data_IF_773680357017
#
_entry.id   IF_773680357017
#
_cell.length_a   1.000
_cell.length_b   1.000
_cell.length_c   1.000
_cell.angle_alpha   90.00
_cell.angle_beta   90.00
_cell.angle_gamma   90.00
#
_symmetry.space_group_name_H-M   'P 1'
#
loop_
_entity.id
_entity.type
_entity.pdbx_description
1 polymer ?
#
# COMPACT_ATOMS: atom_id res chain seq x y z
N UNK A 1 -25.13 -10.64 -52.84
CA UNK A 1 -25.77 -11.98 -52.63
C UNK A 1 -24.70 -12.72 -53.85
N UNK A 2 -23.66 -13.84 -53.54
CA UNK A 2 -22.77 -14.38 -54.18
C UNK A 2 -23.33 -15.63 -54.11
N UNK A 3 -23.80 -16.28 -55.47
CA UNK A 3 -24.81 -17.84 -55.43
C UNK A 3 -23.08 -19.03 -55.71
N UNK A 4 -22.61 -19.65 -54.26
CA UNK A 4 -21.52 -20.43 -54.24
C UNK A 4 -22.83 -21.72 -53.81
N UNK A 5 -22.21 -23.06 -54.25
CA UNK A 5 -22.75 -24.07 -53.45
C UNK A 5 -21.81 -24.11 -52.25
N UNK A 6 -22.93 -24.13 -51.10
CA UNK A 6 -22.18 -24.55 -49.77
C UNK A 6 -21.42 -25.36 -49.70
N UNK A 7 -20.24 -25.57 -48.91
CA UNK A 7 -19.77 -26.97 -48.43
C UNK A 7 -19.79 -26.84 -47.28
N UNK A 8 -20.45 -26.03 -47.16
CA UNK A 8 -20.46 -26.07 -45.19
C UNK A 8 -20.54 -26.73 -44.09
N UNK A 9 -21.09 -27.99 -44.42
CA UNK A 9 -20.72 -29.20 -43.79
C UNK A 9 -19.41 -30.32 -44.47
N UNK A 10 -18.78 -29.98 -45.20
CA UNK A 10 -17.71 -30.60 -45.99
C UNK A 10 -16.37 -30.32 -45.21
N UNK A 11 -16.15 -29.38 -44.55
CA UNK A 11 -15.01 -29.39 -44.17
C UNK A 11 -14.75 -29.70 -42.37
N UNK A 12 -14.71 -31.08 -42.19
CA UNK A 12 -14.86 -30.99 -40.57
C UNK A 12 -13.32 -31.11 -40.20
N UNK A 13 -12.32 -30.29 -41.19
CA UNK A 13 -11.04 -30.13 -40.02
C UNK A 13 -11.34 -28.58 -39.42
N UNK A 14 -12.34 -27.88 -39.48
CA UNK A 14 -12.03 -26.50 -38.80
C UNK A 14 -13.42 -26.74 -37.97
N UNK A 15 -13.01 -26.18 -36.77
CA UNK A 15 -13.82 -25.45 -35.86
C UNK A 15 -15.53 -24.70 -36.43
N UNK A 16 -16.31 -25.25 -35.76
CA UNK A 16 -17.78 -24.14 -36.24
C UNK A 16 -17.47 -22.64 -35.95
N UNK A 17 -16.34 -21.66 -35.41
CA UNK A 17 -16.18 -20.88 -34.78
C UNK A 17 -15.58 -20.52 -36.22
N UNK A 18 -14.26 -21.30 -37.04
CA UNK A 18 -13.72 -20.81 -37.90
C UNK A 18 -14.92 -21.01 -39.36
N UNK A 19 -15.31 -22.05 -38.91
CA UNK A 19 -16.82 -21.84 -40.36
C UNK A 19 -17.55 -20.70 -40.53
N UNK A 20 -18.31 -20.20 -39.42
CA UNK A 20 -19.03 -18.75 -39.18
C UNK A 20 -18.11 -17.77 -39.66
N UNK A 21 -16.86 -17.81 -39.16
CA UNK A 21 -16.15 -16.73 -39.98
C UNK A 21 -15.71 -16.37 -41.17
N UNK A 22 -15.90 -17.57 -41.88
CA UNK A 22 -15.80 -17.68 -43.25
C UNK A 22 -16.91 -17.14 -44.09
N UNK A 23 -18.25 -17.08 -43.16
CA UNK A 23 -19.27 -16.62 -44.43
C UNK A 23 -19.43 -15.23 -43.79
N UNK A 24 -18.60 -14.09 -43.27
CA UNK A 24 -18.71 -12.90 -42.92
C UNK A 24 -17.60 -12.77 -43.41
N UNK A 25 -17.44 -11.20 -43.93
CA UNK A 25 -16.79 -10.30 -44.95
C UNK A 25 -16.47 -9.08 -43.82
N UNK A 26 -15.20 -8.99 -42.66
CA UNK A 26 -14.74 -7.43 -42.16
C UNK A 26 -14.70 -6.69 -42.91
N UNK A 27 -15.36 -5.97 -43.28
CA UNK A 27 -15.49 -4.25 -43.98
C UNK A 27 -14.94 -3.43 -43.41
N UNK A 28 -14.40 -3.53 -41.66
CA UNK A 28 -14.13 -1.83 -40.26
C UNK A 28 -12.86 -1.17 -41.54
N UNK A 29 -12.12 -1.96 -41.64
CA UNK A 29 -10.69 -1.15 -42.46
C UNK A 29 -10.82 -0.27 -43.85
N UNK A 30 -12.01 -0.53 -44.47
CA UNK A 30 -12.68 0.14 -45.59
C UNK A 30 -13.63 1.40 -45.62
N UNK A 31 -13.74 1.38 -44.01
CA UNK A 31 -14.82 2.19 -43.51
C UNK A 31 -14.73 3.68 -43.10
N UNK A 32 -14.77 4.65 -43.72
CA UNK A 32 -14.76 5.98 -42.97
C UNK A 32 -14.65 6.49 -41.93
N UNK A 33 -14.24 6.22 -40.71
CA UNK A 33 -14.63 6.63 -39.33
C UNK A 33 -15.78 7.59 -38.70
N UNK A 34 -15.77 8.86 -39.72
CA UNK A 34 -16.89 9.91 -40.11
C UNK A 34 -18.27 9.09 -40.71
N UNK A 35 -17.94 8.48 -41.54
CA UNK A 35 -19.45 7.89 -42.30
C UNK A 35 -20.30 6.96 -41.67
N UNK A 36 -19.53 6.03 -41.00
CA UNK A 36 -19.83 4.73 -40.24
C UNK A 36 -21.00 5.44 -38.93
N UNK A 37 -22.19 4.64 -38.99
CA UNK A 37 -23.60 4.69 -37.96
C UNK A 37 -23.69 3.59 -37.30
N UNK A 38 -23.89 2.79 -37.88
CA UNK A 38 -24.04 1.38 -37.46
C UNK A 38 -22.68 0.98 -37.15
N UNK A 39 -22.92 -0.01 -35.64
CA UNK A 39 -21.76 -1.10 -35.32
C UNK A 39 -20.29 -0.10 -34.83
N UNK A 40 -20.83 1.29 -34.15
CA UNK A 40 -19.95 2.14 -33.32
C UNK A 40 -20.23 2.05 -32.72
N UNK A 41 -18.73 2.54 -31.71
CA UNK A 41 -18.62 3.25 -30.19
C UNK A 41 -17.79 4.09 -30.69
N UNK A 42 -18.18 5.51 -30.22
CA UNK A 42 -17.25 6.75 -30.05
C UNK A 42 -17.58 7.62 -29.08
N UNK A 43 -16.66 8.78 -29.25
CA UNK A 43 -16.45 9.30 -28.01
C UNK A 43 -16.95 9.50 -26.73
N UNK A 44 -16.18 7.70 -26.45
CA UNK A 44 -16.90 7.26 -24.73
C UNK A 44 -15.84 7.56 -23.97
N UNK A 45 -16.56 8.11 -22.64
CA UNK A 45 -14.91 8.13 -21.79
C UNK A 45 -15.68 7.37 -20.65
N UNK A 46 -14.07 6.39 -20.10
CA UNK A 46 -14.27 5.54 -18.68
C UNK A 46 -13.47 6.17 -17.59
N UNK A 47 -13.90 6.47 -16.12
CA UNK A 47 -13.25 6.92 -15.07
C UNK A 47 -13.25 6.01 -13.80
N UNK A 48 -14.43 4.90 -14.17
CA UNK A 48 -14.30 4.39 -13.12
C UNK A 48 -13.49 2.93 -13.00
N UNK A 49 -13.24 2.41 -12.08
CA UNK A 49 -12.78 0.97 -11.93
C UNK A 49 -13.54 -0.03 -12.78
N UNK A 50 -12.86 -1.00 -13.65
CA UNK A 50 -13.57 -2.15 -14.08
C UNK A 50 -12.76 -3.29 -13.47
N UNK A 51 -13.80 -3.99 -12.95
CA UNK A 51 -13.17 -5.73 -11.94
C UNK A 51 -13.53 -6.37 -12.71
N UNK A 52 -13.19 -8.18 -13.32
CA UNK A 52 -14.18 -8.73 -13.80
C UNK A 52 -13.11 -10.08 -13.97
N UNK A 53 -13.60 -11.22 -14.68
CA UNK A 53 -12.71 -12.01 -14.86
C UNK A 53 -11.90 -12.73 -16.38
N UNK A 54 -12.96 -12.43 -17.66
CA UNK A 54 -12.24 -12.31 -18.56
C UNK A 54 -12.76 -11.48 -19.98
N UNK A 55 -11.93 -11.00 -20.60
CA UNK A 55 -12.46 -10.05 -21.87
C UNK A 55 -12.78 -8.74 -21.20
N UNK A 56 -12.02 -8.32 -20.07
CA UNK A 56 -12.33 -6.94 -19.84
C UNK A 56 -11.98 -6.00 -20.51
N UNK A 57 -12.07 -4.65 -21.13
CA UNK A 57 -11.83 -3.62 -21.58
C UNK A 57 -12.61 -2.30 -21.13
N UNK A 58 -11.40 -1.24 -20.89
CA UNK A 58 -12.28 0.18 -20.27
C UNK A 58 -13.81 0.65 -20.62
N UNK A 59 -13.98 -0.03 -21.88
CA UNK A 59 -15.08 0.54 -23.10
C UNK A 59 -15.77 -0.55 -23.23
N UNK A 60 -14.85 -1.78 -23.99
CA UNK A 60 -15.53 -3.13 -24.48
C UNK A 60 -14.98 -3.81 -23.68
N UNK A 61 -16.07 -4.76 -23.35
CA UNK A 61 -15.41 -6.72 -23.41
C UNK A 61 -14.54 -7.26 -24.76
N UNK A 62 -15.60 -7.39 -25.12
CA UNK A 62 -15.13 -8.12 -26.54
C UNK A 62 -16.08 -7.52 -27.44
N UNK A 63 -15.54 -7.50 -28.81
CA UNK A 63 -16.08 -7.23 -30.23
C UNK A 63 -15.77 -8.15 -30.86
N UNK A 64 -17.25 -8.99 -31.86
CA UNK A 64 -16.59 -10.36 -32.15
C UNK A 64 -18.11 -10.18 -32.82
N UNK A 65 -18.50 -11.67 -33.79
CA UNK A 65 -19.60 -11.65 -34.60
C UNK A 65 -20.37 -12.86 -33.47
N UNK A 66 -21.72 -12.91 -33.60
CA UNK A 66 -22.81 -13.90 -32.63
C UNK A 66 -22.09 -15.01 -33.32
N UNK A 67 -21.69 -16.22 -31.60
CA UNK A 67 -21.08 -17.62 -32.11
C UNK A 67 -22.26 -18.21 -32.29
N UNK A 68 -23.64 -18.14 -31.86
CA UNK A 68 -24.63 -19.13 -32.01
C UNK A 68 -25.80 -18.61 -33.46
N UNK A 69 -25.27 -18.11 -34.41
CA UNK A 69 -25.61 -17.89 -35.93
C UNK A 69 -25.26 -18.91 -36.47
N UNK A 70 -26.87 -19.64 -37.02
CA UNK A 70 -26.51 -20.86 -37.84
C UNK A 70 -26.94 -20.47 -39.45
N UNK A 71 -26.03 -20.73 -40.01
CA UNK A 71 -25.99 -20.22 -41.58
C UNK A 71 -26.38 -20.94 -42.05
N UNK A 72 -27.05 -22.53 -41.88
CA UNK A 72 -27.85 -23.77 -42.69
C UNK A 72 -29.01 -22.76 -42.73
N UNK A 73 -29.88 -22.44 -41.32
CA UNK A 73 -31.07 -22.02 -41.51
C UNK A 73 -31.55 -20.81 -42.22
N UNK A 74 -30.39 -19.78 -42.50
CA UNK A 74 -30.11 -18.30 -43.44
C UNK A 74 -30.47 -18.96 -44.75
N UNK A 75 -30.01 -19.93 -45.65
CA UNK A 75 -30.03 -20.57 -46.81
C UNK A 75 -31.92 -20.22 -46.93
N UNK A 76 -31.47 -19.56 -48.26
CA UNK A 76 -32.86 -19.23 -49.19
C UNK A 76 -32.52 -20.15 -50.43
N UNK A 77 -33.65 -20.76 -50.99
CA UNK A 77 -33.99 -21.80 -52.04
C UNK A 77 -34.60 -20.92 -53.28
N UNK A 78 -34.20 -20.86 -54.27
CA UNK A 78 -35.01 -20.02 -55.26
C UNK A 78 -34.93 -21.04 -56.61
N UNK A 79 -35.48 -22.08 -56.66
CA UNK A 79 -35.71 -23.15 -57.44
C UNK A 79 -34.78 -23.84 -57.21
N UNK A 80 -34.02 -24.51 -58.04
CA UNK A 80 -32.74 -25.39 -58.10
C UNK A 80 -31.66 -24.79 -57.45
N UNK A 81 -31.64 -23.76 -56.68
CA UNK A 81 -30.39 -22.99 -56.28
C UNK A 81 -30.67 -22.66 -54.89
N UNK A 82 -29.52 -22.86 -54.46
CA UNK A 82 -29.69 -22.22 -53.00
C UNK A 82 -28.26 -21.27 -53.29
N UNK A 83 -29.02 -20.12 -52.30
CA UNK A 83 -28.19 -19.03 -52.15
C UNK A 83 -27.83 -18.94 -50.98
N UNK A 84 -26.02 -18.39 -50.85
CA UNK A 84 -26.37 -18.45 -49.62
C UNK A 84 -25.60 -17.20 -49.59
N UNK A 85 -25.54 -16.56 -48.28
CA UNK A 85 -25.37 -15.27 -48.00
C UNK A 85 -24.30 -15.11 -47.44
N UNK A 86 -23.24 -14.83 -47.84
CA UNK A 86 -21.99 -13.97 -47.03
C UNK A 86 -22.91 -12.30 -46.43
N UNK A 87 -22.35 -12.38 -45.00
CA UNK A 87 -22.39 -10.91 -44.13
C UNK A 87 -21.41 -9.95 -44.64
N UNK A 88 -21.79 -8.93 -44.37
CA UNK A 88 -20.85 -8.14 -44.07
C UNK A 88 -20.89 -7.25 -42.99
N UNK A 89 -19.90 -7.49 -42.04
CA UNK A 89 -19.84 -6.80 -41.02
C UNK A 89 -18.91 -5.38 -40.83
N UNK A 90 -18.67 -4.47 -39.97
CA UNK A 90 -18.58 -3.14 -39.31
C UNK A 90 -18.88 -3.24 -37.80
N UNK A 91 -17.72 -3.20 -37.38
CA UNK A 91 -17.33 -2.37 -36.00
C UNK A 91 -16.30 -1.49 -36.26
N UNK A 92 -16.77 -0.56 -35.22
CA UNK A 92 -15.65 0.79 -35.14
C UNK A 92 -15.95 1.20 -33.50
N UNK A 93 -14.58 1.15 -33.07
CA UNK A 93 -14.49 2.06 -31.80
C UNK A 93 -13.58 3.24 -32.48
N UNK A 94 -14.19 4.33 -31.63
CA UNK A 94 -13.35 5.50 -32.23
C UNK A 94 -13.21 6.72 -30.84
N UNK A 95 -11.94 7.17 -30.60
CA UNK A 95 -12.03 8.69 -30.14
C UNK A 95 -12.53 7.89 -28.58
N UNK A 96 -12.07 6.80 -28.34
CA UNK A 96 -12.76 6.81 -26.71
C UNK A 96 -11.78 6.97 -26.48
N UNK A 97 -12.29 7.21 -24.39
CA UNK A 97 -11.01 7.25 -23.23
C UNK A 97 -11.01 6.72 -22.49
N UNK A 98 -9.75 5.73 -22.29
CA UNK A 98 -9.98 5.06 -20.61
C UNK A 98 -8.94 5.95 -19.60
N UNK A 99 -9.97 6.04 -18.37
CA UNK A 99 -8.69 6.66 -17.42
C UNK A 99 -8.68 5.82 -16.34
N UNK A 100 -10.02 4.71 -15.98
CA UNK A 100 -9.72 4.38 -14.83
C UNK A 100 -9.36 2.57 -15.09
N UNK A 101 -9.23 2.19 -14.14
CA UNK A 101 -8.30 1.11 -13.78
C UNK A 101 -8.47 -0.01 -14.35
N UNK A 102 -8.44 -1.26 -14.94
CA UNK A 102 -8.71 -2.15 -15.70
C UNK A 102 -8.05 -3.52 -14.93
N UNK A 103 -8.91 -4.47 -13.95
CA UNK A 103 -7.82 -4.96 -12.79
C UNK A 103 -9.00 -6.91 -13.68
N UNK A 104 -8.18 -7.60 -13.98
CA UNK A 104 -8.98 -9.09 -14.48
C UNK A 104 -8.46 -10.53 -13.63
N UNK A 105 -9.11 -11.31 -13.99
CA UNK A 105 -8.02 -12.98 -13.06
C UNK A 105 -7.69 -13.54 -14.40
N UNK A 106 -8.93 -13.42 -15.34
CA UNK A 106 -7.98 -14.35 -16.99
C UNK A 106 -7.66 -13.32 -17.57
N UNK A 107 -7.27 -14.06 -18.65
CA UNK A 107 -7.09 -13.65 -20.10
C UNK A 107 -7.94 -12.16 -20.53
N UNK A 108 -7.08 -11.89 -21.69
CA UNK A 108 -7.69 -10.28 -22.43
C UNK A 108 -8.42 -9.12 -21.57
N UNK A 109 -7.41 -8.47 -20.84
CA UNK A 109 -7.28 -7.21 -20.67
C UNK A 109 -6.85 -6.11 -21.28
N UNK A 110 -7.52 -5.32 -21.87
CA UNK A 110 -7.39 -3.86 -22.65
C UNK A 110 -7.95 -2.98 -21.72
N UNK A 111 -6.92 -1.86 -22.39
CA UNK A 111 -7.47 -0.27 -21.75
C UNK A 111 -8.74 -0.17 -22.47
N UNK A 112 -9.26 -0.28 -23.62
CA UNK A 112 -10.47 -0.08 -24.52
C UNK A 112 -11.00 -1.10 -24.37
N UNK A 113 -10.66 -2.10 -25.33
CA UNK A 113 -11.24 -3.56 -25.49
C UNK A 113 -10.66 -4.74 -24.96
N UNK A 114 -10.81 -5.49 -24.41
CA UNK A 114 -10.20 -6.90 -23.71
C UNK A 114 -10.23 -7.70 -24.79
N UNK A 115 -10.89 -7.88 -25.74
CA UNK A 115 -10.68 -8.39 -26.81
C UNK A 115 -11.52 -8.59 -28.36
N UNK A 116 -10.71 -8.01 -29.65
CA UNK A 116 -11.50 -7.89 -30.62
C UNK A 116 -11.00 -9.07 -31.48
N UNK A 117 -12.04 -9.50 -32.27
CA UNK A 117 -12.59 -10.50 -33.35
C UNK A 117 -12.37 -9.51 -34.63
N UNK A 118 -13.11 -8.53 -34.36
CA UNK A 118 -13.27 -7.74 -35.89
C UNK A 118 -13.20 -6.37 -35.62
N UNK A 119 -13.68 -5.73 -36.68
CA UNK A 119 -14.03 -3.91 -36.52
C UNK A 119 -12.61 -3.21 -36.47
N UNK A 120 -12.39 -1.80 -36.50
CA UNK A 120 -11.30 -0.98 -36.25
C UNK A 120 -11.16 -0.41 -34.81
N UNK A 121 -10.25 -0.09 -34.44
CA UNK A 121 -9.77 0.57 -33.04
C UNK A 121 -9.33 1.57 -33.65
N UNK A 122 -9.38 3.08 -33.68
CA UNK A 122 -8.90 4.31 -34.41
C UNK A 122 -9.09 5.71 -32.78
N UNK A 123 -7.70 6.45 -32.73
CA UNK A 123 -8.38 7.70 -32.03
C UNK A 123 -8.60 7.37 -30.54
N UNK A 124 -7.88 6.28 -30.10
CA UNK A 124 -8.29 5.70 -28.60
C UNK A 124 -7.30 5.85 -28.14
N UNK A 125 -7.55 5.99 -26.45
CA UNK A 125 -6.32 6.69 -25.65
C UNK A 125 -6.42 6.27 -24.11
N UNK A 126 -5.51 5.37 -23.41
CA UNK A 126 -5.29 4.44 -22.21
C UNK A 126 -4.63 4.76 -21.38
N UNK A 127 -5.20 5.67 -20.21
CA UNK A 127 -4.21 6.14 -19.43
C UNK A 127 -4.30 5.35 -17.56
N UNK A 128 -5.38 4.67 -17.75
CA UNK A 128 -5.63 3.70 -16.67
C UNK A 128 -4.29 2.53 -16.89
N UNK A 129 -4.19 2.26 -15.18
CA UNK A 129 -3.66 0.59 -14.98
C UNK A 129 -4.34 -0.64 -15.67
N UNK A 130 -3.57 -1.55 -16.16
CA UNK A 130 -4.35 -2.28 -17.05
C UNK A 130 -3.53 -4.06 -16.07
N UNK A 131 -3.79 -4.52 -15.45
CA UNK A 131 -3.33 -5.82 -14.73
C UNK A 131 -4.57 -6.81 -15.12
N UNK A 132 -3.71 -8.40 -15.16
CA UNK A 132 -4.82 -9.85 -14.95
C UNK A 132 -3.89 -10.34 -14.54
N UNK A 133 -4.51 -11.46 -13.85
CA UNK A 133 -3.36 -12.85 -13.32
C UNK A 133 -3.18 -13.74 -14.63
N UNK A 134 -3.93 -12.87 -15.37
CA UNK A 134 -3.74 -14.32 -16.50
C UNK A 134 -3.09 -13.61 -17.79
N UNK A 135 -3.01 -14.05 -19.21
CA UNK A 135 -2.46 -13.37 -20.39
C UNK A 135 -3.13 -12.50 -21.34
N UNK A 136 -2.63 -12.31 -22.02
CA UNK A 136 -3.05 -11.06 -23.24
C UNK A 136 -3.87 -9.53 -22.39
N UNK A 137 -2.47 -8.76 -22.09
CA UNK A 137 -2.49 -7.42 -21.55
C UNK A 137 -1.99 -6.35 -22.73
N UNK A 138 -2.77 -5.23 -22.94
CA UNK A 138 -2.51 -4.71 -23.47
C UNK A 138 -3.13 -3.02 -23.33
N UNK A 139 -2.60 -1.54 -23.59
CA UNK A 139 -2.92 -0.43 -23.01
C UNK A 139 -3.96 -0.09 -23.89
N UNK A 140 -4.38 -0.67 -25.39
CA UNK A 140 -5.48 -0.23 -26.01
C UNK A 140 -6.50 -1.78 -25.86
N UNK A 141 -5.63 -2.81 -26.42
CA UNK A 141 -6.49 -4.24 -26.39
C UNK A 141 -5.39 -5.20 -25.94
N UNK A 142 -6.29 -6.43 -24.73
CA UNK A 142 -5.69 -7.37 -24.42
C UNK A 142 -5.23 -8.33 -25.91
N UNK A 143 -6.15 -8.59 -26.68
CA UNK A 143 -6.18 -9.45 -28.24
C UNK A 143 -7.03 -8.70 -29.26
N UNK A 144 -5.84 -8.14 -30.35
CA UNK A 144 -7.19 -7.71 -31.37
C UNK A 144 -6.78 -8.69 -32.65
N UNK A 145 -7.32 -9.48 -33.66
CA UNK A 145 -7.38 -9.76 -34.60
C UNK A 145 -7.94 -9.26 -35.73
N UNK A 146 -8.03 -7.85 -35.50
CA UNK A 146 -8.55 -6.11 -36.41
C UNK A 146 -7.44 -5.35 -36.26
N UNK A 147 -7.88 -4.47 -36.71
CA UNK A 147 -7.12 -2.97 -36.82
C UNK A 147 -6.87 -2.08 -35.76
N UNK A 148 -5.94 -1.81 -35.29
CA UNK A 148 -5.09 -0.56 -34.26
C UNK A 148 -4.53 0.78 -34.97
N UNK A 149 -5.68 1.51 -34.66
CA UNK A 149 -4.62 2.94 -35.68
C UNK A 149 -4.65 4.22 -34.55
N UNK A 150 -3.57 5.34 -34.91
CA UNK A 150 -3.91 6.77 -33.91
C UNK A 150 -4.18 6.21 -33.24
N UNK A 151 -3.97 5.52 -32.05
CA UNK A 151 -3.89 4.81 -30.99
C UNK A 151 -2.92 5.44 -29.50
N UNK A 152 -3.28 5.70 -28.59
CA UNK A 152 -2.00 6.11 -27.16
C UNK A 152 -2.63 5.10 -26.09
N UNK A 153 -1.34 4.69 -25.65
CA UNK A 153 -1.50 4.36 -24.33
C UNK A 153 -0.49 4.88 -23.27
N UNK A 154 -0.43 5.37 -22.25
CA UNK A 154 0.21 5.65 -21.37
C UNK A 154 0.09 5.44 -20.15
N UNK A 155 0.25 3.70 -19.48
CA UNK A 155 -0.16 3.37 -18.50
C UNK A 155 0.40 2.13 -17.77
N UNK A 156 1.02 2.05 -16.91
CA UNK A 156 1.42 0.59 -16.31
C UNK A 156 0.41 -0.83 -16.69
N UNK A 157 1.13 -1.81 -16.96
CA UNK A 157 0.66 -3.23 -17.96
C UNK A 157 1.17 -4.03 -17.07
N UNK A 158 0.27 -5.23 -16.51
CA UNK A 158 0.74 -6.01 -15.42
C UNK A 158 -0.04 -7.66 -16.20
N UNK A 159 0.50 -8.59 -16.23
CA UNK A 159 0.33 -9.83 -16.61
C UNK A 159 1.14 -11.36 -16.67
N UNK A 160 1.00 -12.61 -17.12
CA UNK A 160 1.31 -13.39 -16.93
C UNK A 160 2.26 -13.67 -18.30
N UNK A 161 1.92 -13.95 -19.44
CA UNK A 161 2.67 -13.58 -20.95
C UNK A 161 1.55 -12.64 -21.72
N UNK A 162 2.36 -12.36 -22.84
CA UNK A 162 1.80 -11.22 -23.87
C UNK A 162 1.35 -10.34 -23.63
N UNK A 163 2.15 -9.23 -23.28
CA UNK A 163 2.06 -7.93 -22.73
C UNK A 163 2.71 -7.01 -23.46
N UNK A 164 1.98 -6.22 -24.16
CA UNK A 164 1.90 -4.83 -24.81
C UNK A 164 1.36 -3.80 -25.00
N UNK A 165 2.58 -3.06 -25.34
CA UNK A 165 2.16 -1.33 -25.10
C UNK A 165 0.84 -0.77 -25.49
N UNK A 166 0.47 -1.63 -26.95
CA UNK A 166 -0.77 -1.16 -27.35
C UNK A 166 -1.86 -2.58 -27.18
N UNK A 167 -1.08 -3.64 -27.66
CA UNK A 167 -1.88 -5.07 -28.04
C UNK A 167 -0.82 -6.16 -27.20
N UNK A 168 -1.90 -6.80 -26.50
CA UNK A 168 -0.90 -8.09 -25.59
C UNK A 168 -0.96 -8.87 -27.19
N UNK A 169 -1.66 -9.42 -28.02
CA UNK A 169 -1.42 -9.86 -29.19
C UNK A 169 -2.21 -9.24 -30.22
N UNK A 170 -1.62 -8.79 -31.28
CA UNK A 170 -2.37 -8.01 -32.36
C UNK A 170 -1.70 -8.28 -33.98
N UNK A 171 -2.72 -8.00 -34.60
CA UNK A 171 -2.69 -8.54 -36.60
C UNK A 171 -2.30 -7.05 -37.15
N UNK A 172 -3.11 -5.63 -36.94
CA UNK A 172 -2.91 -4.53 -37.84
C UNK A 172 -2.38 -3.34 -36.49
N UNK A 173 -1.70 -2.92 -36.63
CA UNK A 173 -1.10 -1.87 -35.67
C UNK A 173 0.05 -1.00 -36.64
N UNK A 174 -0.85 0.42 -36.39
CA UNK A 174 -0.53 1.65 -36.82
C UNK A 174 -0.64 2.98 -36.26
N UNK A 175 0.49 3.97 -36.44
CA UNK A 175 0.53 5.25 -35.91
C UNK A 175 0.11 5.30 -34.77
N UNK A 176 0.47 4.19 -34.07
CA UNK A 176 0.10 4.32 -32.01
C UNK A 176 1.36 4.81 -31.49
N UNK A 177 0.89 4.78 -30.79
CA UNK A 177 2.21 5.52 -29.69
C UNK A 177 2.24 5.14 -28.23
N UNK A 178 3.26 4.49 -27.24
CA UNK A 178 3.33 3.83 -26.65
C UNK A 178 4.10 4.31 -25.15
N UNK A 179 3.91 4.89 -23.80
CA UNK A 179 4.73 5.25 -23.19
C UNK A 179 4.17 4.31 -21.56
N UNK A 180 4.47 3.47 -21.51
CA UNK A 180 3.99 2.21 -20.66
C UNK A 180 5.20 1.71 -19.94
N UNK A 181 5.04 1.15 -18.51
CA UNK A 181 5.90 0.05 -18.16
C UNK A 181 5.14 -1.40 -17.94
N UNK A 182 5.68 -2.17 -18.48
CA UNK A 182 5.36 -3.89 -18.36
C UNK A 182 6.10 -4.57 -17.44
N UNK A 183 5.08 -5.22 -16.81
CA UNK A 183 5.31 -6.22 -15.75
C UNK A 183 4.71 -7.52 -16.72
N UNK A 184 5.54 -8.49 -17.48
CA UNK A 184 4.97 -9.69 -17.51
C UNK A 184 6.20 -10.77 -17.69
N UNK A 185 5.79 -11.85 -18.24
CA UNK A 185 6.69 -13.29 -18.49
C UNK A 185 7.17 -13.10 -20.05
N UNK A 186 7.06 -13.84 -21.37
CA UNK A 186 7.15 -14.07 -22.06
C UNK A 186 6.43 -13.23 -22.81
N UNK A 187 7.27 -12.91 -24.54
CA UNK A 187 6.41 -12.13 -25.29
C UNK A 187 6.04 -10.41 -24.58
N UNK A 188 6.70 -10.01 -24.25
CA UNK A 188 6.92 -9.02 -23.66
C UNK A 188 7.39 -7.21 -24.61
N UNK A 189 6.01 -6.73 -24.98
CA UNK A 189 7.05 -5.51 -26.00
C UNK A 189 6.33 -3.86 -25.59
N UNK A 190 6.89 -3.10 -26.23
CA UNK A 190 6.67 -1.49 -26.17
C UNK A 190 5.43 -1.20 -26.55
N UNK A 191 5.18 -2.26 -28.06
CA UNK A 191 4.13 -1.94 -29.09
C UNK A 191 3.41 -3.23 -29.05
N UNK A 192 3.86 -4.45 -28.45
CA UNK A 192 2.81 -5.22 -28.40
C UNK A 192 3.64 -6.72 -27.99
N UNK A 193 2.87 -7.82 -27.16
CA UNK A 193 3.64 -8.51 -26.97
C UNK A 193 4.15 -9.43 -27.54
N UNK A 194 2.79 -9.46 -28.74
CA UNK A 194 3.20 -10.11 -30.14
C UNK A 194 2.28 -9.83 -31.24
N UNK A 195 2.43 -10.28 -32.52
CA UNK A 195 1.92 -9.83 -33.86
C UNK A 195 1.81 -11.18 -34.39
N UNK A 196 0.56 -11.38 -35.29
CA UNK A 196 0.01 -12.59 -35.94
C UNK A 196 1.24 -12.85 -37.28
N UNK A 197 1.20 -14.10 -37.68
CA UNK A 197 2.46 -14.05 -39.03
C UNK A 197 2.31 -13.73 -39.70
N UNK A 198 0.61 -13.38 -39.89
CA UNK A 198 0.57 -12.23 -41.31
C UNK A 198 0.03 -10.58 -40.96
N UNK A 199 -0.01 -10.35 -39.12
CA UNK A 199 0.17 -8.94 -38.88
C UNK A 199 0.87 -8.15 -39.94
N UNK A 200 1.07 -6.87 -39.58
CA UNK A 200 1.70 -5.90 -39.70
C UNK A 200 1.32 -4.22 -38.63
N UNK A 201 2.51 -4.29 -38.53
CA UNK A 201 3.20 -2.80 -37.61
C UNK A 201 4.20 -2.13 -38.81
N UNK A 202 3.30 -0.69 -38.29
CA UNK A 202 3.90 0.57 -39.59
C UNK A 202 3.39 1.59 -38.34
N UNK A 203 4.66 2.76 -38.51
CA UNK A 203 4.73 4.23 -37.87
C UNK A 203 4.71 4.15 -36.77
N UNK A 204 4.51 3.08 -35.99
CA UNK A 204 4.36 3.62 -34.43
C UNK A 204 5.80 3.61 -33.52
N UNK A 205 5.55 4.50 -32.46
CA UNK A 205 6.71 5.23 -31.85
C UNK A 205 6.34 4.78 -30.29
N UNK A 206 7.32 4.60 -29.68
CA UNK A 206 7.25 4.31 -28.33
C UNK A 206 8.67 4.49 -27.90
N UNK A 207 8.16 4.84 -26.32
CA UNK A 207 9.59 5.63 -25.29
C UNK A 207 9.74 4.72 -24.32
N UNK A 208 10.69 3.61 -23.62
CA UNK A 208 11.28 2.74 -22.63
C UNK A 208 12.49 3.19 -22.83
N UNK A 209 13.37 2.77 -21.58
CA UNK A 209 14.52 2.78 -20.79
C UNK A 209 15.22 1.17 -21.78
N UNK A 210 14.66 0.08 -21.19
CA UNK A 210 15.30 -1.23 -21.78
C UNK A 210 14.24 -2.20 -23.08
N UNK A 211 12.82 -1.92 -22.63
CA UNK A 211 12.34 -3.13 -23.66
C UNK A 211 12.60 -2.66 -24.91
N UNK A 212 11.85 -3.87 -25.77
CA UNK A 212 12.21 -3.84 -27.37
C UNK A 212 10.18 -3.37 -27.64
N UNK A 213 10.35 -2.88 -28.80
CA UNK A 213 8.99 -3.01 -29.84
C UNK A 213 7.74 -3.97 -29.58
N UNK A 214 8.62 -4.95 -29.63
CA UNK A 214 7.92 -6.53 -29.98
C UNK A 214 8.09 -8.02 -29.63
N UNK A 215 8.10 -8.52 -28.58
CA UNK A 215 8.68 -10.01 -28.37
C UNK A 215 10.14 -9.13 -27.61
N UNK A 216 10.21 -7.93 -26.81
CA UNK A 216 11.56 -7.50 -26.86
C UNK A 216 12.77 -6.98 -28.08
N UNK A 217 11.96 -6.81 -29.10
CA UNK A 217 12.56 -6.54 -30.30
C UNK A 217 12.04 -5.25 -31.10
N UNK A 218 13.11 -4.10 -30.99
CA UNK A 218 12.84 -3.04 -32.07
C UNK A 218 12.63 -3.45 -33.21
N UNK A 219 12.10 -2.98 -34.25
CA UNK A 219 11.98 -2.75 -35.62
C UNK A 219 11.98 -1.56 -36.12
N UNK A 220 12.73 -1.32 -37.10
CA UNK A 220 13.10 0.01 -37.39
C UNK A 220 11.99 0.49 -38.98
N UNK A 221 11.67 1.86 -38.97
CA UNK A 221 10.62 1.56 -39.83
C UNK A 221 9.20 0.78 -39.60
N UNK A 222 8.93 0.42 -38.34
CA UNK A 222 7.94 -0.25 -37.89
C UNK A 222 7.53 -0.14 -36.43
N UNK A 223 8.36 -0.23 -35.89
CA UNK A 223 8.51 0.31 -34.33
C UNK A 223 9.54 0.68 -33.79
N UNK A 224 9.52 1.92 -33.33
CA UNK A 224 10.25 2.31 -33.47
C UNK A 224 10.87 3.41 -31.52
N UNK A 225 11.85 3.06 -31.36
CA UNK A 225 12.18 3.77 -29.89
C UNK A 225 12.66 5.48 -30.48
N UNK A 226 11.77 6.06 -29.70
CA UNK A 226 12.16 7.71 -30.03
C UNK A 226 12.23 8.38 -28.46
N UNK A 227 12.81 8.98 -28.63
CA UNK A 227 13.06 10.21 -27.46
C UNK A 227 11.71 10.75 -26.88
N UNK A 228 11.46 11.22 -25.76
CA UNK A 228 9.97 11.60 -25.00
C UNK A 228 9.64 13.07 -26.31
N UNK A 229 10.21 14.00 -26.15
CA UNK A 229 9.95 14.94 -27.08
C UNK A 229 9.33 14.47 -28.66
N UNK A 230 9.84 13.67 -29.14
CA UNK A 230 9.54 13.09 -30.34
C UNK A 230 8.62 12.24 -30.37
N UNK A 231 7.96 11.57 -29.56
CA UNK A 231 7.05 10.48 -28.76
C UNK A 231 5.78 11.56 -29.34
N UNK A 232 6.13 12.60 -27.91
CA UNK A 232 5.11 14.04 -27.76
C UNK A 232 4.60 14.75 -29.14
N UNK A 233 5.79 14.75 -30.11
CA UNK A 233 5.53 15.66 -31.07
C UNK A 233 4.48 15.95 -31.97
N UNK A 234 3.71 17.02 -32.91
CA UNK A 234 2.28 16.72 -34.06
C UNK A 234 1.71 16.93 -33.01
N UNK A 235 0.41 17.45 -33.87
CA UNK A 235 -0.68 18.32 -33.90
C UNK A 235 -2.04 17.53 -33.28
N UNK A 236 -1.43 15.64 -33.74
CA UNK A 236 -2.78 15.02 -33.37
C UNK A 236 -2.32 14.22 -31.67
N UNK A 237 -1.24 14.46 -31.14
CA UNK A 237 -1.08 14.18 -29.92
C UNK A 237 -1.48 14.42 -29.10
N UNK A 238 -2.34 13.83 -27.86
CA UNK A 238 -3.61 14.34 -27.34
C UNK A 238 -2.70 15.25 -25.84
N UNK A 239 -3.04 16.05 -25.17
CA UNK A 239 -2.24 16.49 -24.41
C UNK A 239 -2.09 16.18 -22.99
N UNK A 240 -2.93 14.99 -23.02
CA UNK A 240 -2.87 13.92 -21.33
C UNK A 240 -1.57 12.95 -21.73
N UNK A 241 -1.30 12.48 -23.18
CA UNK A 241 -1.04 11.94 -23.79
C UNK A 241 0.93 12.32 -22.97
N UNK A 242 0.85 13.35 -23.17
CA UNK A 242 2.56 14.43 -23.40
C UNK A 242 2.67 14.99 -21.54
N UNK A 243 2.00 15.47 -21.03
CA UNK A 243 1.59 15.93 -19.58
C UNK A 243 2.04 14.57 -18.87
N UNK A 244 2.70 14.71 -17.97
CA UNK A 244 3.57 13.77 -16.86
C UNK A 244 3.40 14.52 -14.91
N UNK A 245 3.05 13.35 -15.04
CA UNK A 245 2.47 13.81 -13.30
C UNK A 245 1.86 12.69 -12.52
N UNK A 246 3.02 12.77 -11.13
CA UNK A 246 2.39 11.94 -9.97
C UNK A 246 0.71 12.76 -9.59
N UNK A 247 -0.41 11.79 -9.22
CA UNK A 247 -1.57 12.04 -8.43
C UNK A 247 -1.28 11.26 -7.36
N UNK A 248 -1.17 12.03 -6.35
CA UNK A 248 -1.25 11.47 -4.61
C UNK A 248 -2.34 11.59 -4.09
N UNK A 249 -3.19 10.40 -3.70
CA UNK A 249 -4.32 10.46 -2.83
C UNK A 249 -4.20 10.10 -1.38
N UNK A 250 -5.15 10.58 -0.22
CA UNK A 250 -5.24 10.14 0.86
C UNK A 250 -6.73 9.90 0.60
N UNK A 251 -7.13 8.49 2.39
CA UNK A 251 -8.72 8.05 1.96
C UNK A 251 -9.39 8.15 0.70
N UNK A 252 -8.84 7.97 -0.41
CA UNK A 252 -9.54 8.47 -1.67
C UNK A 252 -9.51 9.10 -2.42
N UNK A 253 -8.99 10.27 -1.91
CA UNK A 253 -9.20 11.73 -2.03
C UNK A 253 -7.98 12.51 -2.69
N UNK A 254 -7.68 12.82 -3.89
CA UNK A 254 -6.73 13.66 -4.53
C UNK A 254 -6.05 14.62 -3.26
N UNK A 255 -4.64 14.76 -3.14
CA UNK A 255 -4.19 15.61 -2.10
C UNK A 255 -3.56 16.42 -2.85
N UNK A 256 -2.99 15.98 -3.96
CA UNK A 256 -1.71 16.59 -5.04
C UNK A 256 -1.92 16.34 -6.05
N UNK A 257 -1.75 17.03 -7.06
CA UNK A 257 -1.05 16.57 -8.62
C UNK A 257 -0.12 17.03 -9.14
N UNK A 258 1.49 16.46 -9.06
CA UNK A 258 2.70 16.98 -9.15
C UNK A 258 3.06 16.79 -10.46
N UNK A 259 3.26 17.86 -11.58
CA UNK A 259 3.81 17.56 -12.43
C UNK A 259 5.20 17.28 -12.70
N UNK A 260 5.95 16.81 -13.48
CA UNK A 260 7.33 16.34 -13.54
C UNK A 260 7.88 16.00 -15.08
N UNK A 261 8.78 16.27 -15.27
CA UNK A 261 9.88 15.93 -16.36
C UNK A 261 10.09 14.59 -16.97
N UNK A 262 9.81 13.79 -17.80
CA UNK A 262 10.10 12.52 -18.66
C UNK A 262 11.54 12.23 -17.84
N UNK A 263 11.94 11.51 -17.30
CA UNK A 263 13.82 11.22 -16.61
C UNK A 263 13.76 11.60 -15.95
N UNK A 264 13.02 12.67 -14.97
CA UNK A 264 13.26 13.52 -13.82
C UNK A 264 12.35 13.16 -12.93
N UNK A 265 13.11 13.75 -11.42
CA UNK A 265 12.56 13.67 -10.14
C UNK A 265 11.61 14.65 -10.06
N UNK A 266 10.56 14.54 -8.76
CA UNK A 266 9.94 15.93 -7.92
C UNK A 266 11.29 16.31 -6.43
N UNK A 267 10.85 17.55 -6.54
CA UNK A 267 11.85 18.03 -6.02
C UNK A 267 11.35 17.89 -4.32
N UNK A 268 10.22 17.74 -4.35
CA UNK A 268 9.40 17.40 -2.73
C UNK A 268 8.13 16.70 -2.96
N UNK A 269 8.45 16.08 -1.83
CA UNK A 269 6.52 14.60 -1.83
C UNK A 269 5.75 16.01 -1.08
N UNK A 270 4.26 15.43 -1.03
CA UNK A 270 3.15 16.86 -1.06
C UNK A 270 3.26 16.02 0.91
N UNK A 271 2.70 16.61 1.76
CA UNK A 271 2.49 16.15 3.21
C UNK A 271 1.59 15.63 3.04
N UNK A 272 1.39 14.14 3.84
CA UNK A 272 -0.03 13.95 3.73
C UNK A 272 -0.70 14.11 4.68
N UNK A 273 -2.46 14.26 4.57
CA UNK A 273 -3.33 14.59 5.72
C UNK A 273 -3.39 14.12 6.87
N UNK A 274 -2.87 14.34 8.24
CA UNK A 274 -2.90 13.45 9.28
C UNK A 274 -3.95 12.69 9.81
N UNK A 275 -4.06 11.66 10.07
CA UNK A 275 -4.99 10.78 10.58
C UNK A 275 -4.72 10.08 12.10
N UNK A 276 -5.79 10.59 12.73
CA UNK A 276 -5.89 10.58 14.05
C UNK A 276 -5.50 8.84 14.59
N UNK A 277 -4.15 8.43 14.90
CA UNK A 277 -4.74 7.17 15.80
C UNK A 277 -3.70 6.75 14.38
N UNK A 278 -2.92 7.17 13.24
CA UNK A 278 -2.05 6.46 12.07
C UNK A 278 -1.22 7.38 11.77
N UNK A 279 -0.03 6.61 11.79
CA UNK A 279 1.36 7.31 10.67
C UNK A 279 0.90 6.65 9.58
N UNK A 280 1.28 7.79 8.63
CA UNK A 280 1.31 7.70 7.10
C UNK A 280 2.65 7.75 6.38
N UNK A 281 2.36 7.14 5.08
CA UNK A 281 3.85 7.07 4.14
C UNK A 281 2.91 7.30 2.79
N UNK A 282 4.32 7.62 2.10
CA UNK A 282 3.78 7.50 0.58
C UNK A 282 4.41 6.64 -0.16
N UNK A 283 3.84 5.58 -1.06
CA UNK A 283 4.41 4.34 -1.48
C UNK A 283 6.10 4.14 -1.64
N UNK A 284 6.69 3.47 -1.70
CA UNK A 284 8.24 3.66 -1.52
C UNK A 284 8.33 3.46 -3.24
N UNK A 285 8.97 4.28 -3.77
CA UNK A 285 9.05 4.86 -5.24
C UNK A 285 10.29 6.06 -5.31
N UNK A 286 11.40 5.47 -6.54
CA UNK A 286 11.99 5.92 -6.94
C UNK A 286 11.63 7.34 -7.31
N UNK A 287 11.48 8.49 -6.17
CA UNK A 287 11.10 9.92 -6.91
C UNK A 287 12.24 10.57 -7.61
N UNK A 288 13.22 10.13 -7.66
CA UNK A 288 14.59 11.17 -8.70
C UNK A 288 14.26 10.77 -10.09
N UNK A 289 14.08 9.66 -10.78
CA UNK A 289 14.02 9.28 -11.61
C UNK A 289 12.81 8.53 -12.06
N UNK A 290 11.58 9.73 -12.79
CA UNK A 290 10.25 9.45 -13.12
C UNK A 290 9.45 9.08 -14.35
N UNK A 291 9.63 8.07 -15.20
CA UNK A 291 9.39 7.68 -16.61
C UNK A 291 7.68 7.62 -16.82
N UNK A 292 6.83 7.45 -15.56
CA UNK A 292 5.62 7.06 -15.84
C UNK A 292 4.67 7.95 -14.71
N UNK A 293 3.38 8.63 -15.37
CA UNK A 293 2.24 8.96 -14.43
C UNK A 293 1.74 7.71 -13.86
N UNK A 294 1.52 8.10 -12.67
CA UNK A 294 0.74 7.39 -11.73
C UNK A 294 -0.16 7.46 -10.55
N UNK A 295 -0.61 7.13 -9.60
CA UNK A 295 -1.25 7.55 -8.79
C UNK A 295 -0.92 6.45 -7.69
N UNK A 296 -0.60 7.61 -6.32
CA UNK A 296 -0.51 7.15 -5.18
C UNK A 296 -1.09 7.33 -4.12
N UNK A 297 -1.39 6.33 -3.32
CA UNK A 297 -2.16 5.98 -2.26
C UNK A 297 -1.17 6.08 -1.46
N UNK A 298 -1.70 7.27 -0.43
CA UNK A 298 -0.71 7.08 1.27
C UNK A 298 -1.53 6.04 2.00
N UNK A 299 0.01 5.28 2.66
CA UNK A 299 -0.15 4.18 2.96
C UNK A 299 -0.64 4.75 4.62
N UNK A 300 -1.49 4.38 5.14
CA UNK A 300 -2.01 4.91 6.72
C UNK A 300 -2.14 3.49 7.46
N UNK A 301 -0.97 3.61 8.75
CA UNK A 301 -0.79 2.44 9.56
C UNK A 301 -0.94 2.65 10.86
N UNK A 302 -2.07 2.17 11.79
CA UNK A 302 -2.23 2.48 12.70
C UNK A 302 -1.45 2.44 14.37
N UNK A 303 -1.35 3.03 15.13
CA UNK A 303 -0.07 3.27 15.98
C UNK A 303 -0.53 1.71 16.58
N UNK A 304 0.96 1.51 17.37
CA UNK A 304 1.45 0.48 18.39
C UNK A 304 1.35 1.22 19.57
N UNK A 305 -0.03 0.82 20.46
CA UNK A 305 0.45 1.23 22.01
C UNK A 305 1.07 0.99 23.03
N UNK A 306 1.74 0.20 22.66
CA UNK A 306 2.80 -0.93 23.67
C UNK A 306 4.26 -1.57 22.96
N UNK A 307 5.27 -1.25 23.34
CA UNK A 307 6.52 -2.11 22.83
C UNK A 307 7.14 -2.99 23.80
N UNK A 308 7.30 -3.92 23.55
CA UNK A 308 8.62 -5.00 24.61
C UNK A 308 9.63 -5.41 23.72
N UNK A 309 10.95 -5.71 24.68
CA UNK A 309 11.86 -6.19 23.71
C UNK A 309 11.84 -7.65 24.46
N UNK A 310 11.01 -8.07 24.96
CA UNK A 310 11.24 -9.06 25.94
C UNK A 310 9.87 -10.25 25.70
N UNK A 311 10.07 -11.47 24.88
CA UNK A 311 9.35 -12.58 24.79
C UNK A 311 8.18 -13.18 26.17
N UNK A 312 8.43 -12.96 27.40
CA UNK A 312 7.97 -13.49 28.44
C UNK A 312 6.61 -12.54 28.43
N UNK A 313 5.88 -13.47 29.83
CA UNK A 313 4.58 -12.97 29.76
C UNK A 313 4.64 -11.85 31.00
N UNK A 314 6.28 -11.85 31.67
CA UNK A 314 6.19 -10.54 32.30
C UNK A 314 7.36 -9.75 31.94
N UNK A 315 7.44 -9.32 31.40
CA UNK A 315 8.67 -8.34 30.89
C UNK A 315 9.56 -7.48 31.15
N UNK A 316 10.61 -7.58 31.44
CA UNK A 316 11.64 -6.38 32.36
C UNK A 316 10.98 -4.55 32.11
N UNK A 317 11.05 -4.52 30.38
CA UNK A 317 10.64 -3.45 30.25
C UNK A 317 9.41 -3.40 29.26
N UNK A 318 8.31 -2.76 29.25
CA UNK A 318 7.47 -2.40 28.70
C UNK A 318 6.85 -0.73 28.50
N UNK A 319 6.96 0.03 27.40
CA UNK A 319 7.00 0.88 26.82
C UNK A 319 5.35 1.25 26.14
N UNK A 320 5.00 2.10 26.94
CA UNK A 320 3.41 2.46 26.30
C UNK A 320 3.63 3.81 25.64
N UNK A 321 3.05 4.30 24.88
CA UNK A 321 2.86 5.73 23.65
C UNK A 321 2.24 5.02 22.51
N UNK A 322 2.52 5.86 21.31
CA UNK A 322 2.10 6.25 20.63
C UNK A 322 2.77 5.66 19.58
N UNK A 323 3.23 4.70 18.72
CA UNK A 323 4.66 4.10 18.18
C UNK A 323 3.90 4.05 16.61
N UNK A 324 5.08 4.15 15.98
CA UNK A 324 4.58 3.69 14.31
C UNK A 324 4.99 1.82 13.84
N UNK A 325 4.34 1.11 13.83
CA UNK A 325 4.65 0.11 13.35
C UNK A 325 5.99 -0.85 12.95
N UNK A 326 6.61 0.45 12.51
CA UNK A 326 8.13 0.20 12.51
C UNK A 326 9.04 0.34 13.60
N UNK A 327 8.11 0.85 14.91
CA UNK A 327 8.84 1.34 16.42
C UNK A 327 9.67 -0.30 16.71
N UNK A 328 10.84 -0.15 17.42
CA UNK A 328 11.54 -1.05 18.31
C UNK A 328 11.85 -0.19 19.82
N UNK A 329 11.87 -1.18 20.70
CA UNK A 329 12.19 -0.78 22.23
C UNK A 329 13.42 -1.99 22.35
N UNK A 330 14.77 -1.17 22.72
CA UNK A 330 15.67 -2.30 23.29
C UNK A 330 15.67 -1.80 24.55
N UNK A 331 16.68 -2.95 25.46
CA UNK A 331 17.21 -2.00 26.95
C UNK A 331 18.68 -2.92 27.09
N UNK A 332 19.45 -2.47 28.08
CA UNK A 332 20.75 -2.77 28.16
C UNK A 332 20.85 -2.30 30.02
N UNK A 333 21.61 -3.29 30.79
CA UNK A 333 21.80 -3.09 32.62
C UNK A 333 22.85 -3.20 32.67
N UNK A 334 23.66 -2.32 33.31
CA UNK A 334 24.95 -2.41 33.89
C UNK A 334 24.88 -1.96 35.02
N UNK A 335 26.08 -2.24 36.20
CA UNK A 335 26.33 -1.64 37.26
C UNK A 335 26.85 -0.26 37.47
N UNK A 336 26.48 0.43 38.22
CA UNK A 336 26.73 1.75 37.97
C UNK A 336 26.87 2.70 39.61
N UNK A 337 28.23 2.97 39.77
CA UNK A 337 28.40 3.75 40.91
C UNK A 337 28.11 5.88 40.98
N UNK A 338 27.34 6.48 41.43
CA UNK A 338 27.52 7.71 41.45
C UNK A 338 27.57 8.59 42.79
N UNK A 339 27.65 9.15 42.67
CA UNK A 339 27.49 10.57 44.17
C UNK A 339 26.33 11.21 43.73
N UNK A 340 25.28 11.02 45.05
CA UNK A 340 24.15 11.84 45.09
C UNK A 340 24.48 14.02 44.78
N UNK A 341 23.71 14.35 44.83
CA UNK A 341 23.07 15.73 44.87
C UNK A 341 23.89 16.35 46.50
N UNK A 342 23.54 15.40 47.73
CA UNK A 342 23.68 15.79 49.08
C UNK A 342 24.99 14.77 49.50
N UNK A 343 26.18 14.64 48.34
CA UNK A 343 27.61 13.87 48.48
C UNK A 343 27.08 12.22 49.19
N UNK A 344 25.96 11.76 48.98
CA UNK A 344 25.80 10.24 49.24
C UNK A 344 26.14 9.27 48.28
N UNK A 345 27.45 8.67 48.67
CA UNK A 345 27.66 7.65 47.28
C UNK A 345 26.52 6.36 47.25
N UNK A 346 26.41 6.05 45.92
CA UNK A 346 25.58 5.25 45.47
C UNK A 346 26.03 4.20 44.52
N UNK A 347 25.02 2.93 44.52
CA UNK A 347 25.53 1.96 43.57
C UNK A 347 24.32 1.15 43.53
N UNK A 348 24.12 0.87 42.43
CA UNK A 348 22.87 0.25 41.55
C UNK A 348 23.25 -0.27 40.33
N UNK A 349 22.16 -1.02 39.62
CA UNK A 349 22.35 -1.40 37.98
C UNK A 349 20.80 -0.22 37.46
N UNK A 350 22.28 0.74 36.44
CA UNK A 350 21.80 1.12 35.21
C UNK A 350 20.89 0.77 34.48
N UNK A 351 19.73 0.70 34.29
CA UNK A 351 19.02 0.68 33.19
C UNK A 351 19.07 1.42 31.41
N UNK A 352 19.34 1.50 30.92
CA UNK A 352 19.41 2.25 29.51
C UNK A 352 18.20 1.44 28.72
N UNK A 353 16.89 2.82 28.41
CA UNK A 353 15.77 2.12 27.45
C UNK A 353 16.01 2.80 26.53
N UNK A 354 16.22 2.15 25.00
CA UNK A 354 16.32 2.79 23.67
C UNK A 354 14.75 3.00 22.93
N UNK A 355 14.12 3.78 22.72
CA UNK A 355 13.06 3.65 21.64
C UNK A 355 13.16 4.17 20.24
N UNK A 356 13.20 3.17 19.44
CA UNK A 356 13.80 3.96 17.78
C UNK A 356 12.03 4.11 17.55
N UNK A 357 12.05 5.19 16.80
CA UNK A 357 10.86 4.98 16.09
C UNK A 357 11.45 6.07 14.66
N UNK A 358 11.75 5.55 13.53
CA UNK A 358 11.88 6.26 12.46
C UNK A 358 10.97 6.94 11.75
N UNK A 359 9.54 6.85 11.77
CA UNK A 359 8.84 7.32 11.42
C UNK A 359 8.34 7.97 12.07
N UNK A 360 8.51 8.85 13.51
CA UNK A 360 8.24 10.36 14.14
C UNK A 360 9.20 10.59 14.63
N UNK A 361 9.12 12.19 14.69
CA UNK A 361 10.57 13.09 14.96
C UNK A 361 9.85 13.24 16.69
N UNK A 362 8.97 13.48 17.46
CA UNK A 362 8.72 13.85 19.00
C UNK A 362 7.83 12.41 19.69
N UNK A 363 8.83 11.52 20.42
CA UNK A 363 8.39 10.75 21.40
C UNK A 363 8.39 10.91 22.85
N UNK A 364 6.82 10.75 23.01
CA UNK A 364 6.59 10.95 25.04
C UNK A 364 6.02 9.42 25.04
N UNK A 365 6.32 9.07 25.90
CA UNK A 365 6.01 7.60 26.29
C UNK A 365 5.92 7.38 27.61
N UNK A 366 5.72 6.04 28.75
CA UNK A 366 5.46 5.76 29.63
C UNK A 366 6.45 4.34 29.63
N UNK A 367 7.46 4.50 30.60
CA UNK A 367 8.57 2.92 30.88
C UNK A 367 7.80 2.26 31.91
N UNK A 368 7.54 1.03 31.94
CA UNK A 368 7.26 0.18 32.70
C UNK A 368 8.48 -0.63 33.39
N UNK A 369 8.86 -0.58 34.27
CA UNK A 369 9.60 -1.18 35.07
C UNK A 369 9.67 -2.14 35.65
N UNK A 370 9.93 -3.56 35.59
CA UNK A 370 9.25 -4.25 36.35
C UNK A 370 10.21 -4.38 38.13
N UNK A 371 9.46 -4.59 38.84
CA UNK A 371 10.57 -4.37 40.46
C UNK A 371 11.04 -5.63 40.77
N UNK A 372 12.01 -5.56 41.54
CA UNK A 372 12.81 -6.86 41.71
C UNK A 372 11.60 -7.51 42.92
N UNK A 373 10.93 -7.02 43.94
CA UNK A 373 10.48 -7.27 44.96
C UNK A 373 9.25 -6.24 45.07
N UNK A 374 7.70 -7.24 45.05
CA UNK A 374 6.32 -6.25 45.17
C UNK A 374 6.50 -5.80 47.09
N UNK A 375 5.70 -4.70 47.03
CA UNK A 375 5.39 -4.19 47.98
C UNK A 375 6.24 -3.60 48.80
N UNK A 376 7.64 -2.62 48.22
CA UNK A 376 8.67 -2.24 49.02
C UNK A 376 8.79 -0.93 48.28
N UNK A 377 9.27 0.42 48.66
CA UNK A 377 9.08 1.75 48.21
C UNK A 377 10.69 2.08 47.41
N UNK A 378 10.12 2.40 46.46
CA UNK A 378 11.24 2.63 45.66
C UNK A 378 11.86 4.13 44.90
N UNK A 379 12.92 4.68 45.13
CA UNK A 379 12.95 5.84 44.60
C UNK A 379 13.84 6.13 43.14
N UNK A 380 13.34 6.12 42.29
CA UNK A 380 13.43 6.45 40.76
C UNK A 380 15.19 7.65 40.57
N UNK A 381 16.00 7.18 40.15
CA UNK A 381 17.29 8.18 39.46
C UNK A 381 16.93 7.87 37.90
N UNK A 382 17.38 9.39 37.60
CA UNK A 382 17.30 9.17 36.22
C UNK A 382 18.68 9.93 35.71
N UNK A 383 19.82 9.27 34.96
CA UNK A 383 20.87 9.92 34.43
C UNK A 383 20.32 11.33 33.65
N UNK A 384 20.96 12.43 33.58
CA UNK A 384 20.37 13.75 33.47
C UNK A 384 21.95 14.14 32.51
N UNK A 385 22.38 15.37 31.75
CA UNK A 385 23.13 15.86 31.56
C UNK A 385 24.46 16.45 32.91
N UNK A 386 23.56 16.29 33.94
CA UNK A 386 24.03 17.35 35.29
C UNK A 386 24.18 15.87 36.56
N UNK A 387 24.26 14.64 36.19
CA UNK A 387 24.14 13.57 36.59
C UNK A 387 23.05 12.97 36.93
N UNK A 388 22.77 12.25 38.13
CA UNK A 388 21.82 11.54 38.49
C UNK A 388 21.08 12.18 39.29
N UNK A 389 19.58 12.45 38.83
CA UNK A 389 18.42 12.77 39.75
C UNK A 389 17.53 11.90 39.86
N UNK A 390 16.46 12.50 41.03
CA UNK A 390 15.38 11.51 41.27
C UNK A 390 14.09 11.93 40.56
N UNK A 391 13.24 11.55 39.81
CA UNK A 391 12.67 11.91 39.25
C UNK A 391 11.32 10.88 40.04
N UNK A 392 9.89 11.77 39.66
CA UNK A 392 8.58 11.42 40.09
C UNK A 392 8.06 9.95 39.00
N UNK A 393 7.81 8.91 40.32
CA UNK A 393 7.51 7.59 39.73
C UNK A 393 6.21 7.35 40.49
N UNK A 394 5.17 6.21 39.96
CA UNK A 394 4.51 5.62 40.00
C UNK A 394 4.39 4.03 40.29
N UNK A 395 3.63 3.13 42.00
CA UNK A 395 3.85 1.78 40.91
C UNK A 395 2.13 1.39 40.62
N UNK A 396 2.46 0.48 39.91
CA UNK A 396 1.07 -0.49 39.35
C UNK A 396 1.59 -1.87 39.54
N UNK A 397 0.77 -2.35 40.37
CA UNK A 397 1.29 -4.08 40.25
C UNK A 397 2.96 -4.09 41.02
N UNK A 398 3.48 -4.85 39.72
CA UNK A 398 4.59 -5.43 39.67
C UNK A 398 5.72 -4.32 38.94
N UNK A 399 4.79 -3.25 38.58
CA UNK A 399 6.15 -2.40 37.83
C UNK A 399 5.98 -0.62 38.37
N UNK A 400 6.99 -0.11 38.31
CA UNK A 400 7.29 0.88 38.30
C UNK A 400 7.47 1.85 37.05
N UNK A 401 6.35 3.03 37.28
CA UNK A 401 5.83 3.60 35.97
C UNK A 401 6.22 5.18 35.99
N UNK A 402 6.99 5.76 34.88
CA UNK A 402 7.42 7.21 34.92
C UNK A 402 7.59 7.64 32.97
N UNK A 403 7.24 8.51 33.17
CA UNK A 403 6.91 9.08 31.43
C UNK A 403 8.66 9.84 31.31
N UNK A 404 8.97 9.47 29.62
CA UNK A 404 10.17 10.41 29.45
C UNK A 404 9.77 10.50 28.08
N UNK A 405 10.50 11.96 27.45
CA UNK A 405 10.40 12.64 26.21
C UNK A 405 11.56 11.92 25.42
N UNK A 406 12.33 11.49 25.66
CA UNK A 406 13.78 11.22 25.05
C UNK A 406 13.79 9.86 24.63
N UNK A 407 14.64 9.68 23.09
CA UNK A 407 14.80 8.26 22.57
C UNK A 407 15.41 7.94 23.66
N UNK A 408 16.06 7.91 24.20
CA UNK A 408 17.28 7.37 24.79
C UNK A 408 17.08 7.66 26.67
N UNK A 409 16.71 6.42 27.52
CA UNK A 409 16.77 7.23 28.97
C UNK A 409 17.09 6.52 29.72
N UNK A 410 18.24 6.34 30.44
CA UNK A 410 18.98 5.64 31.59
C UNK A 410 18.45 5.82 32.69
N UNK A 411 18.29 5.02 33.69
CA UNK A 411 17.64 5.11 35.03
C UNK A 411 18.44 4.02 35.96
N UNK A 412 18.19 4.17 36.85
CA UNK A 412 18.50 3.40 38.67
C UNK A 412 17.33 3.24 39.37
N UNK A 413 16.39 2.04 39.71
CA UNK A 413 15.94 1.93 40.82
C UNK A 413 16.22 1.51 42.07
N UNK A 414 16.22 2.03 43.01
CA UNK A 414 16.72 1.92 44.32
C UNK A 414 15.58 1.63 45.29
N UNK A 415 15.76 0.27 46.49
CA UNK A 415 15.33 0.60 47.66
C UNK A 415 15.29 1.42 48.32
N UNK A 416 14.13 2.17 48.66
CA UNK A 416 14.45 3.08 49.80
C UNK A 416 13.99 2.66 51.34
N UNK A 417 15.21 2.42 51.64
CA UNK A 417 15.14 1.77 53.26
C UNK A 417 14.87 2.81 53.92
N UNK A 418 14.24 2.42 55.04
CA UNK A 418 13.74 3.75 56.36
C UNK A 418 15.01 3.95 56.80
N UNK A 419 14.40 5.30 57.07
CA UNK A 419 15.50 5.57 57.60
C UNK A 419 16.18 5.54 59.21
N UNK A 420 17.23 5.44 59.70
CA UNK A 420 17.40 5.12 60.96
C UNK A 420 16.94 5.93 62.21
N UNK A 421 16.89 7.07 62.06
CA UNK A 421 16.29 8.07 62.44
C UNK A 421 15.01 7.58 62.81
N UNK A 422 14.28 6.80 62.05
CA UNK A 422 12.98 7.05 62.34
C UNK A 422 12.46 5.57 63.53
N UNK A 423 13.62 4.31 63.22
CA UNK A 423 14.06 3.54 64.35
C UNK A 423 14.14 4.38 66.09
N UNK A 424 15.24 5.16 65.72
CA UNK A 424 15.55 5.60 67.33
C UNK A 424 14.45 6.62 67.51
N UNK A 425 13.59 7.55 66.82
CA UNK A 425 12.27 8.00 67.02
C UNK A 425 11.50 6.99 68.16
N UNK A 426 11.36 5.77 67.56
CA UNK A 426 10.38 4.63 67.97
C UNK A 426 10.73 4.02 69.15
N UNK A 427 12.12 3.71 69.33
CA UNK A 427 12.76 3.58 70.11
C UNK A 427 12.61 4.48 71.37
N UNK A 428 12.76 5.83 71.02
CA UNK A 428 12.75 6.67 72.58
C UNK A 428 10.89 6.62 72.88
N UNK A 429 10.12 6.82 71.78
CA UNK A 429 9.07 6.70 72.45
C UNK A 429 8.51 5.51 73.10
N UNK A 430 9.18 4.26 72.65
CA UNK A 430 9.06 2.97 73.35
C UNK A 430 9.43 3.27 74.99
N UNK A 431 10.91 4.39 74.62
CA UNK A 431 11.38 4.14 76.01
C UNK A 431 10.64 5.47 76.96
N UNK A 432 10.09 6.30 76.30
CA UNK A 432 9.47 7.26 77.27
C UNK A 432 7.71 6.76 77.75
N UNK A 433 7.46 5.77 77.27
CA UNK A 433 6.16 5.04 77.09
C UNK A 433 6.14 3.96 78.52
N UNK A 434 7.64 3.16 79.00
CA UNK A 434 7.82 2.59 79.55
C UNK A 434 8.60 3.14 80.82
N UNK A 435 8.71 4.31 81.14
CA UNK A 435 9.01 5.57 82.25
C UNK A 435 8.20 6.26 82.25
N UNK A 436 6.89 6.30 81.52
CA UNK A 436 5.76 6.86 82.42
C UNK A 436 4.84 5.60 82.80
N UNK A 437 5.37 4.42 82.14
CA UNK A 437 4.45 3.13 82.82
C UNK A 437 4.78 3.16 84.41
N UNK A 438 6.31 3.12 84.66
CA UNK A 438 7.02 2.97 86.07
C UNK A 438 6.34 3.68 86.76
N UNK A 439 6.49 5.06 86.18
CA UNK A 439 5.90 6.14 87.03
C UNK A 439 4.37 6.18 87.43
N UNK A 440 3.58 5.53 86.74
CA UNK A 440 2.63 5.52 87.14
C UNK A 440 2.04 3.97 88.00
N UNK A 441 3.06 2.75 87.84
CA UNK A 441 3.21 1.87 88.56
C UNK A 441 3.66 2.43 90.16
N UNK A 442 4.16 3.06 90.51
CA UNK A 442 5.46 3.70 91.37
C UNK A 442 4.20 4.70 92.65
N UNK A 443 3.32 5.44 91.88
CA UNK A 443 2.70 6.49 92.44
C UNK A 443 1.23 5.01 92.37
N UNK A 444 1.00 4.10 92.21
CA UNK A 444 -0.06 3.25 92.48
C UNK A 444 0.10 2.55 93.84
N UNK A 445 2.09 2.10 94.03
CA UNK A 445 2.41 1.52 94.98
C UNK A 445 1.97 2.59 96.21
N UNK A 446 2.73 3.80 95.94
CA UNK A 446 2.45 4.79 97.19
C UNK A 446 1.34 5.02 97.87
N UNK A 447 0.25 4.99 96.77
CA UNK A 447 -1.02 5.10 97.30
C UNK A 447 -1.64 4.13 97.91
N UNK A 448 -1.05 2.89 97.57
CA UNK A 448 -1.60 1.35 98.35
C UNK A 448 -0.75 1.53 100.01
N UNK A 449 0.20 1.61 99.57
CA UNK A 449 0.46 2.00 100.83
C UNK A 449 0.74 3.07 101.90
N UNK A 450 0.06 4.31 101.55
CA UNK A 450 -0.64 5.49 102.41
C UNK A 450 -1.99 4.64 102.89
N UNK A 451 -2.58 4.67 101.69
CA UNK A 451 -4.33 3.60 102.35
C UNK A 451 -3.79 2.88 103.61
N UNK A 452 -3.17 1.56 103.45
CA UNK A 452 -2.49 0.75 104.45
C UNK A 452 -2.39 1.52 106.00
N UNK A 453 -1.64 2.12 106.01
CA UNK A 453 -0.92 2.99 106.81
C UNK A 453 -2.04 4.30 107.64
N UNK A 454 -3.04 4.53 106.77
CA UNK A 454 -4.10 5.37 107.27
C UNK A 454 -5.14 4.15 107.91
N UNK A 455 -4.98 3.03 106.74
CA UNK A 455 -5.86 2.00 108.28
C UNK A 455 -5.28 1.64 109.83
N UNK A 456 -4.30 1.40 109.29
CA UNK A 456 -3.38 0.39 110.83
C UNK A 456 -3.67 2.15 111.83
N UNK A 457 -3.83 3.09 111.23
CA UNK A 457 -3.36 4.44 112.33
C UNK A 457 -5.00 4.39 112.80
N UNK A 458 -6.43 4.09 112.01
CA UNK A 458 -7.72 4.00 112.56
C UNK A 458 -7.40 3.06 113.38
N UNK A 459 -7.00 1.60 113.54
CA UNK A 459 -7.38 0.59 114.07
C UNK A 459 -6.37 0.70 115.74
N UNK A 460 -5.75 1.80 115.78
CA UNK A 460 -5.37 1.82 117.21
C UNK A 460 -5.95 2.90 117.99
N UNK A 461 -7.27 4.04 117.41
CA UNK A 461 -7.83 4.64 118.10
C UNK A 461 -8.83 4.20 118.47
N UNK A 462 -9.60 3.01 118.34
CA UNK A 462 -10.89 2.02 119.26
C UNK A 462 -10.53 1.40 119.82
#
# INVERSE_FOLDING_TARGET
IRSEKSDWNQDQSKSKEDQIRDHFQDLSDSCDPAKQHDGRISASENKGEITGSTNLGGIVGSVGIEIDFDPDGDTTKVGNYSLNFHYQTRALLSGCINSGAVTGRNDYAGGIVGQAYIGQITDCQSYGAVSTDGSYVGGIAGRSDSSIRLSWAKCALSGEDYVGGIAGYGKTISDCRSLVTVDGGAYTGAIAGDVDEDGSVTGCLFTHETLGAIDGISYAGKAELAAFDVLCAGDTVPKTFSQMELTFRADGKVVAVVPFQYGRGIDSLPEIPAKKGFSAVWPDLDYTHLTVSQTLDAVYTPYTSSLTDDTQTLPQILVDGSFSSRATVSHTSEPVSWTDAKGTARTGTAVTVTVDDPDMTAISYTVHYRLPEDGKRYDLWVKTENGWETQDSTVDGSYLLFTSDRETVTFCVQERTASPLLWVLLAVLILLALVLLVIRIRKKRGRQTMRSRLRKARQKKS
#
